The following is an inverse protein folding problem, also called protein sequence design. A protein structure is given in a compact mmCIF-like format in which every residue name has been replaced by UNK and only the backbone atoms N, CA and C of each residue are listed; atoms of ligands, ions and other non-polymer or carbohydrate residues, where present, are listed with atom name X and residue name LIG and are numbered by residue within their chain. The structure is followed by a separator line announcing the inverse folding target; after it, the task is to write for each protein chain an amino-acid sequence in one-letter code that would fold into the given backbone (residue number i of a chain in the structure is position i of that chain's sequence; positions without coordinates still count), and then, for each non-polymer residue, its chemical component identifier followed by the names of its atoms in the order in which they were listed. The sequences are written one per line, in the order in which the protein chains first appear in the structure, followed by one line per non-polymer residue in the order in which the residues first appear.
data_IF_795800287674
#
_entry.id   IF_795800287674
#
_cell.length_a   1.000
_cell.length_b   1.000
_cell.length_c   1.000
_cell.angle_alpha   90.00
_cell.angle_beta   90.00
_cell.angle_gamma   90.00
#
_symmetry.space_group_name_H-M   'P 1'
#
loop_
_entity.id
_entity.type
_entity.pdbx_description
1 polymer ?
#
# COMPACT_ATOMS: atom_id res chain seq x y z
N UNK A 1 11.39 -14.78 23.85
CA UNK A 1 11.14 -14.24 22.46
C UNK A 1 10.40 -12.81 23.00
N UNK A 2 10.88 -12.09 21.67
CA UNK A 2 10.86 -10.39 21.78
C UNK A 2 9.60 -10.78 20.43
N UNK A 3 8.73 -10.00 20.99
CA UNK A 3 7.41 -9.94 20.16
C UNK A 3 7.20 -8.73 19.62
N UNK A 4 7.07 -8.27 18.45
CA UNK A 4 6.69 -7.32 17.64
C UNK A 4 5.40 -7.15 17.10
N UNK A 5 4.50 -6.38 16.46
CA UNK A 5 3.53 -6.03 16.25
C UNK A 5 3.93 -4.56 15.24
N UNK A 6 2.42 -4.78 13.88
CA UNK A 6 2.41 -3.29 13.95
C UNK A 6 0.52 -3.83 13.24
N UNK A 7 0.13 -2.42 12.75
CA UNK A 7 -1.61 -2.71 12.54
C UNK A 7 -1.71 -1.41 11.56
N UNK A 8 -2.63 -2.00 10.93
CA UNK A 8 -3.02 -1.00 9.38
C UNK A 8 -3.81 -2.02 8.82
N UNK A 9 -4.42 -1.15 7.54
CA UNK A 9 -5.43 -2.10 6.62
C UNK A 9 -5.33 -3.19 5.47
N UNK A 10 -3.56 -2.60 5.43
CA UNK A 10 -2.78 -3.28 4.19
C UNK A 10 -3.41 -3.57 3.03
N UNK A 11 -4.39 -2.68 2.84
CA UNK A 11 -5.43 -2.87 1.03
C UNK A 11 -4.77 -3.55 -0.30
N UNK A 12 -3.57 -2.54 -0.56
CA UNK A 12 -3.09 -3.07 -1.59
C UNK A 12 -1.45 -3.48 -1.25
N UNK A 13 -0.84 -4.54 -1.36
CA UNK A 13 0.35 -4.79 -0.74
C UNK A 13 1.11 -4.60 -2.04
N UNK A 14 2.66 -3.59 -1.41
CA UNK A 14 3.72 -2.78 -2.04
C UNK A 14 4.27 -3.12 -1.89
N UNK A 15 6.14 -2.85 -2.77
CA UNK A 15 7.15 -3.19 -2.52
C UNK A 15 7.29 -2.01 -0.89
N UNK A 16 7.15 -1.21 -0.46
CA UNK A 16 7.16 -0.28 0.54
C UNK A 16 6.73 -1.27 1.81
N UNK A 17 5.94 -1.86 1.83
CA UNK A 17 5.21 -2.95 2.83
C UNK A 17 5.97 -3.87 3.23
N UNK A 18 6.65 -4.47 2.51
CA UNK A 18 7.84 -5.59 2.20
C UNK A 18 8.95 -5.26 2.97
N UNK A 19 9.64 -3.89 2.37
CA UNK A 19 10.35 -3.51 3.07
C UNK A 19 10.47 -3.23 4.90
N UNK A 20 9.17 -2.47 4.61
CA UNK A 20 8.41 -2.13 6.47
C UNK A 20 8.44 -3.46 7.06
N UNK A 21 7.89 -4.67 6.71
CA UNK A 21 8.14 -5.92 7.55
C UNK A 21 9.23 -6.56 7.32
N UNK A 22 10.15 -6.60 6.73
CA UNK A 22 11.71 -7.04 6.59
C UNK A 22 12.44 -6.33 7.67
N UNK A 23 12.16 -5.07 7.75
CA UNK A 23 12.53 -4.10 9.03
C UNK A 23 12.15 -4.71 10.01
N UNK A 24 10.93 -4.97 10.48
CA UNK A 24 10.17 -4.54 11.77
C UNK A 24 10.62 -6.05 11.73
N UNK A 25 10.78 -7.24 11.05
CA UNK A 25 11.09 -9.03 11.69
C UNK A 25 12.80 -8.86 12.42
N UNK A 26 13.58 -7.64 11.44
CA UNK A 26 14.83 -7.73 12.49
C UNK A 26 15.12 -7.32 13.94
N UNK A 27 13.57 -6.73 14.26
CA UNK A 27 13.76 -6.06 15.78
C UNK A 27 13.02 -7.01 16.54
N UNK A 28 12.46 -7.92 16.22
CA UNK A 28 11.88 -9.42 17.14
C UNK A 28 11.46 -10.57 16.73
N UNK A 29 11.73 -11.65 17.65
CA UNK A 29 12.02 -12.93 17.27
C UNK A 29 10.14 -13.34 16.31
N UNK A 30 9.10 -12.66 16.79
CA UNK A 30 8.20 -13.28 16.58
C UNK A 30 7.20 -11.83 15.70
N UNK A 31 6.87 -11.83 15.01
CA UNK A 31 6.00 -9.79 14.18
C UNK A 31 4.66 -10.88 13.73
N UNK A 32 4.29 -10.02 14.69
CA UNK A 32 2.60 -9.85 14.29
C UNK A 32 2.12 -9.04 13.36
N UNK A 33 0.75 -9.19 13.14
CA UNK A 33 -0.26 -8.25 12.03
C UNK A 33 -1.06 -8.17 12.98
N UNK A 34 -1.82 -6.83 13.24
CA UNK A 34 -2.92 -6.02 13.69
C UNK A 34 -3.76 -5.84 12.27
N UNK A 35 -4.79 -6.36 11.46
CA UNK A 35 -5.27 -6.26 10.13
C UNK A 35 -6.39 -5.49 10.82
N UNK A 36 -6.70 -4.25 10.35
CA UNK A 36 -8.05 -3.38 10.33
C UNK A 36 -9.01 -4.31 9.03
N UNK A 37 -10.32 -4.28 9.60
CA UNK A 37 -11.48 -5.06 8.84
C UNK A 37 -11.70 -4.15 7.35
N UNK A 38 -12.42 -2.96 8.05
CA UNK A 38 -12.55 -1.91 7.34
C UNK A 38 -12.49 -0.19 8.07
N UNK A 39 -11.64 0.36 7.80
CA UNK A 39 -11.18 1.68 8.19
C UNK A 39 -12.17 2.71 8.05
N UNK A 40 -13.28 2.16 6.90
CA UNK A 40 -14.04 3.92 6.41
C UNK A 40 -15.19 3.76 7.13
N UNK A 41 -15.66 2.64 8.14
CA UNK A 41 -16.64 2.64 9.14
C UNK A 41 -16.95 3.38 9.86
N UNK A 42 -15.30 4.02 10.57
CA UNK A 42 -15.12 4.65 11.42
C UNK A 42 -14.33 5.79 11.33
N UNK A 43 -13.60 5.98 9.85
CA UNK A 43 -13.06 7.03 9.41
C UNK A 43 -13.45 7.74 8.22
N UNK A 44 -14.44 8.90 8.22
CA UNK A 44 -14.74 8.92 6.83
C UNK A 44 -13.74 9.61 6.02
N UNK A 45 -12.48 9.61 5.71
CA UNK A 45 -11.60 10.29 5.34
C UNK A 45 -10.74 9.08 5.04
N UNK A 46 -10.90 7.56 5.40
CA UNK A 46 -10.55 6.68 4.66
C UNK A 46 -11.45 5.91 3.91
N UNK A 47 -10.58 4.96 2.88
CA UNK A 47 -11.63 4.55 1.71
C UNK A 47 -11.85 3.56 2.27
N UNK A 48 -12.93 2.19 1.59
CA UNK A 48 -13.16 0.97 1.76
C UNK A 48 -12.27 -0.08 1.46
N UNK A 49 -11.51 -0.75 2.21
CA UNK A 49 -10.84 -1.65 1.42
C UNK A 49 -10.74 -2.37 -0.02
N UNK A 50 -9.82 -2.18 -1.00
CA UNK A 50 -10.54 -2.60 -2.55
C UNK A 50 -10.18 -4.33 -2.31
N UNK A 51 -9.71 -4.65 -1.79
CA UNK A 51 -9.01 -6.44 -1.25
C UNK A 51 -9.97 -6.49 -0.49
N UNK A 52 -10.83 -7.49 -0.45
CA UNK A 52 -11.82 -8.23 0.59
C UNK A 52 -10.85 -8.89 1.78
N UNK A 53 -11.48 -8.96 2.97
CA UNK A 53 -10.36 -9.20 4.28
C UNK A 53 -9.75 -10.59 3.83
N UNK A 54 -10.55 -11.41 4.13
CA UNK A 54 -10.07 -13.07 3.96
C UNK A 54 -8.72 -12.71 2.62
N UNK A 55 -8.93 -12.48 1.38
CA UNK A 55 -7.78 -12.45 1.01
C UNK A 55 -6.12 -10.92 0.78
N UNK A 56 -6.69 -10.14 1.82
CA UNK A 56 -5.73 -9.55 2.19
C UNK A 56 -5.01 -10.39 3.54
N UNK A 57 -5.74 -10.98 4.25
CA UNK A 57 -5.23 -12.24 5.50
C UNK A 57 -4.13 -13.12 4.56
N UNK A 58 -4.79 -13.72 3.61
CA UNK A 58 -4.27 -14.56 2.93
C UNK A 58 -2.96 -14.32 2.51
N UNK A 59 -2.67 -13.02 1.85
CA UNK A 59 -1.51 -12.35 1.35
C UNK A 59 -0.50 -12.13 2.48
N UNK A 60 -1.31 -11.93 3.10
CA UNK A 60 -0.21 -11.22 4.66
C UNK A 60 0.53 -12.39 5.38
N UNK A 61 -0.05 -13.62 5.55
CA UNK A 61 0.29 -14.47 5.64
C UNK A 61 0.95 -15.40 4.86
N UNK A 62 1.41 -15.36 3.50
CA UNK A 62 2.14 -15.42 2.61
C UNK A 62 3.83 -14.62 2.45
N UNK A 63 3.90 -13.84 3.70
CA UNK A 63 4.90 -12.78 3.49
C UNK A 63 5.94 -13.40 4.47
N UNK A 64 6.72 -13.94 4.16
CA UNK A 64 7.93 -14.50 5.21
C UNK A 64 8.57 -13.61 6.58
N UNK A 65 7.86 -12.67 6.57
CA UNK A 65 8.69 -11.59 7.81
C UNK A 65 7.19 -11.50 8.69
N UNK A 66 6.35 -12.23 8.12
CA UNK A 66 4.82 -12.24 9.33
C UNK A 66 5.03 -13.43 9.71
N UNK A 67 4.74 -13.74 10.91
CA UNK A 67 4.49 -14.96 11.99
C UNK A 67 3.27 -15.22 12.13
N UNK A 68 2.15 -14.10 12.73
CA UNK A 68 0.67 -14.30 12.46
C UNK A 68 0.21 -12.61 12.46
N UNK A 69 -1.45 -13.31 12.02
CA UNK A 69 -2.26 -11.99 11.46
C UNK A 69 -3.38 -12.48 12.52
N UNK A 70 -3.79 -11.47 13.37
CA UNK A 70 -5.32 -11.02 13.78
C UNK A 70 -5.79 -9.88 13.32
N UNK A 71 -7.69 -10.00 13.13
CA UNK A 71 -8.18 -8.50 12.56
C UNK A 71 -8.46 -8.30 14.26
N UNK A 72 -9.07 -6.87 13.42
CA UNK A 72 -10.20 -5.99 14.79
C UNK A 72 -10.37 -4.69 13.15
N UNK A 73 -11.61 -3.98 13.95
CA UNK A 73 -12.10 -3.18 13.83
C UNK A 73 -12.12 -1.95 13.91
N UNK A 74 -12.09 -2.05 15.49
CA UNK A 74 -12.30 -0.64 15.70
C UNK A 74 -10.88 -0.01 17.18
N UNK A 75 -10.21 0.83 16.90
CA UNK A 75 -9.45 1.17 17.90
C UNK A 75 -9.51 1.05 19.13
N UNK A 76 -11.24 0.43 19.81
CA UNK A 76 -10.96 -0.24 21.44
C UNK A 76 -10.42 -1.54 21.32
N UNK A 77 -10.70 -2.11 19.92
CA UNK A 77 -10.45 -3.73 20.05
C UNK A 77 -8.72 -3.67 19.70
N UNK A 78 -8.26 -2.71 19.29
CA UNK A 78 -6.59 -2.41 19.01
C UNK A 78 -6.31 -2.51 20.03
N UNK A 79 -6.60 -1.49 20.85
CA UNK A 79 -5.98 -1.41 22.42
C UNK A 79 -6.20 -2.66 23.39
N UNK A 80 -7.64 -3.22 22.71
CA UNK A 80 -7.40 -4.69 23.79
C UNK A 80 -6.87 -5.89 23.59
N UNK A 81 -6.22 -5.91 21.74
CA UNK A 81 -5.43 -6.66 21.21
C UNK A 81 -3.96 -6.74 21.70
N UNK A 82 -3.47 -5.31 21.94
CA UNK A 82 -2.16 -4.96 22.50
C UNK A 82 -1.85 -5.25 24.23
N UNK A 83 -3.24 -4.71 24.76
CA UNK A 83 -3.05 -5.13 26.30
C UNK A 83 -3.00 -6.89 26.58
N UNK A 84 -3.34 -7.58 25.56
CA UNK A 84 -3.95 -9.05 25.26
C UNK A 84 -2.17 -9.69 25.41
N UNK A 85 -1.97 -9.52 23.92
CA UNK A 85 -0.36 -9.80 23.14
C UNK A 85 0.55 -9.12 24.26
N UNK A 86 0.40 -8.37 24.42
CA UNK A 86 1.77 -7.67 25.47
C UNK A 86 3.34 -7.34 24.92
N UNK A 87 2.96 -6.89 23.40
CA UNK A 87 4.36 -7.03 22.78
C UNK A 87 5.67 -6.17 23.12
N UNK A 88 6.68 -6.50 23.11
CA UNK A 88 8.00 -6.06 23.13
C UNK A 88 8.16 -4.22 21.97
N UNK A 89 7.60 -4.74 20.99
CA UNK A 89 7.66 -3.81 20.02
C UNK A 89 6.72 -3.33 19.32
N UNK A 90 6.31 -2.21 18.92
CA UNK A 90 5.37 -1.56 18.19
C UNK A 90 6.31 -0.86 17.12
N UNK A 91 5.66 -1.82 15.63
CA UNK A 91 6.42 -0.45 14.58
C UNK A 91 5.30 0.15 14.07
N UNK A 92 5.98 1.44 14.14
CA UNK A 92 4.93 2.52 13.42
C UNK A 92 5.97 3.12 11.95
N UNK A 93 4.94 3.89 11.02
CA UNK A 93 5.79 4.70 9.99
C UNK A 93 5.99 6.08 10.92
N UNK A 94 7.64 6.51 10.08
CA UNK A 94 7.77 7.85 9.97
C UNK A 94 6.83 9.04 10.46
N UNK A 95 5.74 9.16 10.20
CA UNK A 95 4.77 10.41 9.75
C UNK A 95 3.93 10.12 11.31
N UNK A 96 3.76 9.23 12.19
CA UNK A 96 3.87 9.19 13.15
C UNK A 96 4.04 9.64 14.18
N UNK A 97 5.48 10.01 13.88
CA UNK A 97 6.44 10.98 14.79
C UNK A 97 5.99 12.20 15.64
N UNK A 98 5.38 12.36 16.78
CA UNK A 98 4.81 13.34 17.63
C UNK A 98 3.07 13.50 17.45
N UNK A 99 2.80 12.48 16.93
CA UNK A 99 1.33 12.18 16.94
C UNK A 99 0.92 10.98 17.75
N UNK A 100 -0.47 11.20 17.92
CA UNK A 100 -1.13 10.69 18.92
C UNK A 100 -1.32 9.12 17.92
N UNK A 101 -1.16 7.99 18.90
CA UNK A 101 -1.76 6.77 18.45
C UNK A 101 -2.44 5.60 19.06
N UNK A 102 -3.45 4.96 19.13
CA UNK A 102 -3.56 3.65 20.12
C UNK A 102 -2.84 3.13 20.91
N UNK A 103 -3.20 3.10 22.02
CA UNK A 103 -2.20 2.87 22.70
C UNK A 103 -0.72 3.26 22.59
N UNK A 104 -0.61 4.54 22.61
CA UNK A 104 0.46 5.41 22.97
C UNK A 104 1.01 5.41 24.50
N UNK A 105 0.01 5.06 25.91
CA UNK A 105 -0.31 4.79 26.47
C UNK A 105 0.52 3.69 27.30
N UNK A 106 1.23 2.72 26.10
CA UNK A 106 1.43 1.06 26.74
C UNK A 106 2.50 0.83 26.64
N UNK A 107 3.03 0.06 27.50
CA UNK A 107 4.32 -0.20 27.09
C UNK A 107 5.39 -0.48 26.01
N UNK A 108 5.09 -1.01 24.77
CA UNK A 108 5.80 -1.50 23.57
C UNK A 108 6.75 -0.41 23.30
N UNK A 109 8.24 -0.58 23.66
CA UNK A 109 9.24 0.42 22.59
C UNK A 109 8.45 0.69 21.08
N UNK A 110 8.20 1.94 20.55
CA UNK A 110 8.22 1.95 19.29
C UNK A 110 9.92 2.37 18.32
N UNK A 111 9.47 1.48 17.25
CA UNK A 111 10.18 1.58 16.05
C UNK A 111 9.79 2.24 14.81
N UNK A 112 9.93 3.59 14.33
CA UNK A 112 9.90 3.98 13.45
C UNK A 112 10.40 3.19 12.26
N UNK A 113 9.97 2.80 11.23
CA UNK A 113 10.43 2.97 9.72
C UNK A 113 10.28 4.14 8.80
N UNK A 114 11.21 4.18 8.25
CA UNK A 114 10.93 5.06 6.92
C UNK A 114 10.41 4.67 5.71
N UNK A 115 9.77 6.26 5.20
CA UNK A 115 8.58 5.75 3.67
C UNK A 115 9.99 6.52 2.76
N UNK A 116 11.27 6.33 2.84
CA UNK A 116 12.02 6.69 2.09
C UNK A 116 12.14 6.18 0.66
N UNK A 117 11.38 5.23 0.50
CA UNK A 117 10.88 3.99 -0.86
C UNK A 117 10.34 4.81 -1.68
N UNK A 118 9.10 5.97 -1.13
CA UNK A 118 8.31 6.60 -2.29
C UNK A 118 7.18 5.79 -2.53
N UNK A 119 6.93 4.49 -1.74
CA UNK A 119 5.75 3.81 -1.90
C UNK A 119 4.65 4.26 -0.83
N UNK A 120 3.28 4.48 -1.32
CA UNK A 120 2.11 4.64 -0.66
C UNK A 120 0.93 3.55 -1.17
N UNK A 121 0.02 3.43 -0.60
CA UNK A 121 -0.98 2.87 -1.47
C UNK A 121 -2.09 3.41 -1.84
N UNK A 122 -1.89 5.11 -1.64
CA UNK A 122 -2.47 6.29 -2.32
C UNK A 122 -2.07 6.81 -3.92
N UNK A 123 -0.85 6.95 -3.72
CA UNK A 123 -0.29 7.01 -4.46
C UNK A 123 0.02 5.43 -5.80
N UNK A 124 -0.01 4.31 -5.36
CA UNK A 124 -0.50 3.44 -6.34
C UNK A 124 -1.96 3.48 -6.42
N UNK A 125 -2.78 3.43 -6.03
CA UNK A 125 -4.25 3.93 -6.53
C UNK A 125 -4.61 5.02 -7.61
N UNK A 126 -3.83 6.24 -7.22
CA UNK A 126 -3.52 7.29 -8.52
C UNK A 126 -2.82 6.83 -9.94
N UNK A 127 -1.94 6.42 -9.44
CA UNK A 127 -0.65 5.80 -10.67
C UNK A 127 -1.37 4.38 -11.32
N UNK A 128 -2.80 4.08 -10.89
CA UNK A 128 -3.51 3.09 -11.57
C UNK A 128 -4.50 3.53 -12.55
N UNK A 129 -5.33 4.66 -11.45
CA UNK A 129 -6.39 5.38 -12.00
C UNK A 129 -6.38 6.22 -13.24
N UNK A 130 -4.68 6.59 -13.32
CA UNK A 130 -4.24 7.55 -14.35
C UNK A 130 -4.08 6.68 -15.33
N UNK A 131 -3.34 5.84 -15.44
CA UNK A 131 -2.83 4.59 -16.93
C UNK A 131 -4.00 3.99 -16.69
N UNK A 132 -5.20 3.92 -16.57
CA UNK A 132 -6.41 3.32 -17.06
C UNK A 132 -6.63 4.31 -17.71
N UNK A 133 -7.34 5.48 -17.14
CA UNK A 133 -8.09 6.64 -17.96
C UNK A 133 -7.20 7.04 -18.82
N UNK A 134 -6.22 7.34 -19.55
CA UNK A 134 -4.94 7.29 -20.10
C UNK A 134 -5.38 5.93 -21.29
N UNK A 135 -5.68 5.09 -20.88
CA UNK A 135 -5.59 3.93 -21.95
C UNK A 135 -6.56 3.41 -22.37
N UNK A 136 -7.85 4.10 -21.56
CA UNK A 136 -9.45 4.22 -22.12
C UNK A 136 -9.53 5.53 -23.36
N UNK A 137 -8.84 6.52 -23.39
CA UNK A 137 -9.32 7.88 -24.06
C UNK A 137 -8.18 7.43 -25.32
N UNK A 138 -7.03 6.69 -25.10
CA UNK A 138 -6.70 6.51 -26.43
C UNK A 138 -6.82 5.50 -27.00
N UNK A 139 -7.76 4.15 -26.66
CA UNK A 139 -8.68 3.41 -27.21
C UNK A 139 -9.60 3.87 -28.15
N UNK A 140 -10.56 5.03 -27.44
CA UNK A 140 -12.22 6.03 -27.17
C UNK A 140 -11.47 6.95 -28.44
N UNK A 141 -10.13 7.75 -29.02
CA UNK A 141 -9.81 8.16 -29.94
C UNK A 141 -9.45 7.26 -31.16
N UNK A 142 -8.48 6.31 -30.49
CA UNK A 142 -8.56 5.21 -32.02
C UNK A 142 -9.70 4.73 -32.50
N UNK A 143 -10.89 4.52 -31.92
CA UNK A 143 -12.20 4.28 -32.55
C UNK A 143 -12.57 5.27 -33.28
N UNK A 144 -13.03 6.58 -33.12
CA UNK A 144 -13.51 7.88 -33.33
C UNK A 144 -13.05 8.35 -34.34
N UNK A 145 -11.62 8.19 -34.56
CA UNK A 145 -10.60 8.85 -35.53
C UNK A 145 -9.54 7.81 -36.36
N UNK A 146 -9.98 6.65 -37.18
CA UNK A 146 -9.38 5.43 -37.47
C UNK A 146 -8.11 6.01 -38.84
N UNK A 147 -8.85 7.12 -39.03
CA UNK A 147 -7.70 7.70 -40.32
C UNK A 147 -6.79 8.94 -40.02
N UNK A 148 -6.60 8.94 -38.47
CA UNK A 148 -5.75 10.13 -38.05
C UNK A 148 -4.15 9.63 -38.84
N UNK A 149 -3.53 8.51 -38.59
CA UNK A 149 -2.35 8.28 -39.16
C UNK A 149 -1.95 7.93 -40.85
N UNK A 150 -2.72 8.64 -41.71
CA UNK A 150 -2.20 8.35 -42.60
C UNK A 150 -2.10 9.57 -43.78
N UNK A 151 -1.60 10.75 -43.08
CA UNK A 151 -1.47 11.76 -43.66
C UNK A 151 -0.03 12.69 -43.35
N UNK A 152 0.68 11.96 -42.86
CA UNK A 152 2.39 12.06 -43.17
C UNK A 152 3.42 11.61 -43.51
N UNK A 153 2.44 11.09 -45.00
CA UNK A 153 4.18 10.83 -46.34
C UNK A 153 4.40 12.19 -46.69
N UNK A 154 4.95 13.13 -46.52
CA UNK A 154 5.50 14.39 -47.33
C UNK A 154 5.68 13.78 -48.28
N UNK A 155 5.78 14.40 -49.47
CA UNK A 155 6.44 14.23 -51.03
C UNK A 155 7.79 14.11 -51.30
N UNK A 156 7.97 12.79 -51.89
CA UNK A 156 9.30 12.67 -52.36
C UNK A 156 9.71 13.54 -53.52
N UNK A 157 10.87 14.56 -53.10
CA UNK A 157 11.87 15.27 -54.45
C UNK A 157 12.19 14.36 -54.98
N UNK A 158 11.78 13.84 -56.02
CA UNK A 158 12.59 13.68 -57.43
C UNK A 158 13.36 14.27 -57.45
N UNK A 159 15.27 14.06 -57.22
CA UNK A 159 16.04 14.85 -57.91
C UNK A 159 16.12 14.46 -59.32
N UNK A 160 15.79 15.14 -60.68
CA UNK A 160 16.46 14.75 -62.04
C UNK A 160 17.50 14.40 -61.84
N UNK A 161 18.25 14.03 -62.71
CA UNK A 161 19.88 14.20 -62.70
C UNK A 161 19.92 14.80 -64.10
N UNK A 162 20.02 16.03 -64.41
CA UNK A 162 20.88 16.18 -66.15
C UNK A 162 22.14 16.19 -65.87
N UNK A 163 22.95 15.50 -67.30
CA UNK A 163 23.89 15.63 -68.01
C UNK A 163 25.14 16.36 -67.17
#
# INVERSE_FOLDING_TARGET
MKLGFTAGNFDILHPGYIKCFKDAKSHCDKFIIFLQRDPSLHRKSKYKPVIPLYDRYEALMAIKYIDEVYTYQTEEELYELIKFWKPDVRILGEDYIGKPFTGDDLPPKIVYTTRSHGWSTTKLKDLITDQTIKHRQSEFLAKEMPNAKSKSKGPKTGTKKEE
#
